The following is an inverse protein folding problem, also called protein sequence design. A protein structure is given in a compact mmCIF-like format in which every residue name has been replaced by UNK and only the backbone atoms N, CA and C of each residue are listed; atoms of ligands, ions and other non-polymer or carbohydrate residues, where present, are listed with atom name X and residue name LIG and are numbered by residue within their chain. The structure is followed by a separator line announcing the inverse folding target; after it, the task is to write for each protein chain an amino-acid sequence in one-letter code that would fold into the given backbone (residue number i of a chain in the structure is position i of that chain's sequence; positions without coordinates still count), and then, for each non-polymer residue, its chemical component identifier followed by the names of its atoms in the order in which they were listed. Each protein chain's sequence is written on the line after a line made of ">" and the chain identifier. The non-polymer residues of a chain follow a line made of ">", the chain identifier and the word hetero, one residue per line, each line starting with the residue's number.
data_IF_314851109449
#
_entry.id   IF_314851109449
#
_cell.length_a   1.000
_cell.length_b   1.000
_cell.length_c   1.000
_cell.angle_alpha   90.00
_cell.angle_beta   90.00
_cell.angle_gamma   90.00
#
_symmetry.space_group_name_H-M   'P 1'
#
loop_
_entity.id
_entity.type
_entity.pdbx_description
1 polymer ?
#
# COMPACT_ATOMS: atom_id res chain seq x y z
N UNK A 1 7.68 -22.29 16.43
CA UNK A 1 7.42 -21.72 14.71
C UNK A 1 6.25 -20.72 14.65
N UNK A 2 5.06 -20.38 15.25
CA UNK A 2 4.29 -19.56 15.26
C UNK A 2 4.56 -18.14 15.62
N UNK A 3 5.13 -18.16 16.43
CA UNK A 3 5.35 -16.91 17.36
C UNK A 3 6.98 -16.36 16.16
N UNK A 4 8.02 -17.15 15.59
CA UNK A 4 8.82 -16.49 14.91
C UNK A 4 8.36 -16.43 13.64
N UNK A 5 6.88 -17.22 12.98
CA UNK A 5 6.40 -16.40 11.86
C UNK A 5 5.73 -14.97 11.73
N UNK A 6 5.77 -15.16 13.10
CA UNK A 6 5.01 -13.44 13.15
C UNK A 6 5.43 -12.25 13.18
N UNK A 7 7.07 -12.61 13.78
CA UNK A 7 8.31 -11.76 13.86
C UNK A 7 8.72 -11.75 12.80
N UNK A 8 8.75 -12.81 11.80
CA UNK A 8 9.11 -12.29 10.51
C UNK A 8 8.40 -11.26 9.61
N UNK A 9 6.63 -11.58 9.65
CA UNK A 9 5.89 -10.79 9.24
C UNK A 9 5.82 -8.86 8.96
N UNK A 10 6.35 -9.45 10.68
CA UNK A 10 6.27 -7.40 11.57
C UNK A 10 7.28 -7.11 10.51
N UNK A 11 8.17 -7.75 10.66
CA UNK A 11 10.04 -7.31 10.21
C UNK A 11 9.88 -6.96 8.25
N UNK A 12 9.16 -7.70 8.17
CA UNK A 12 9.05 -7.52 6.36
C UNK A 12 8.16 -6.24 6.15
N UNK A 13 7.24 -6.20 6.70
CA UNK A 13 5.63 -5.03 6.22
C UNK A 13 6.29 -3.77 6.99
N UNK A 14 7.29 -3.88 8.08
CA UNK A 14 8.48 -2.32 8.87
C UNK A 14 9.63 -2.26 7.67
N UNK A 15 10.21 -3.44 6.83
CA UNK A 15 10.55 -2.95 6.14
C UNK A 15 10.19 -2.54 4.77
N UNK A 16 9.45 -3.00 4.01
CA UNK A 16 8.23 -2.37 3.39
C UNK A 16 7.74 -0.67 3.34
N UNK A 17 7.77 -0.57 4.29
CA UNK A 17 7.12 0.71 5.44
C UNK A 17 8.62 1.66 5.31
N UNK A 18 9.47 1.15 5.70
CA UNK A 18 10.51 2.09 5.40
C UNK A 18 11.10 2.73 4.51
N UNK A 19 11.26 1.17 3.31
CA UNK A 19 11.67 1.25 2.13
C UNK A 19 11.04 2.22 1.35
N UNK A 20 9.42 2.27 1.70
CA UNK A 20 8.47 3.47 0.83
C UNK A 20 8.73 4.87 1.22
N UNK A 21 9.18 4.75 2.89
CA UNK A 21 9.19 6.16 3.42
C UNK A 21 10.24 6.61 2.40
N UNK A 22 11.81 6.20 2.62
CA UNK A 22 12.73 6.67 2.08
C UNK A 22 12.56 7.28 -0.09
N UNK A 23 11.81 6.80 -0.12
CA UNK A 23 11.85 6.29 -1.67
C UNK A 23 11.15 7.84 -1.96
N UNK A 24 9.92 8.21 -1.55
CA UNK A 24 8.99 9.48 -1.41
C UNK A 24 10.12 10.10 -0.51
N UNK A 25 10.29 10.21 0.11
CA UNK A 25 11.41 11.21 0.87
C UNK A 25 12.85 12.07 -0.15
N UNK A 26 13.43 10.85 -0.51
CA UNK A 26 14.38 10.80 -1.97
C UNK A 26 14.21 11.18 -2.93
N UNK A 27 12.84 11.29 -3.31
CA UNK A 27 12.33 11.38 -4.77
C UNK A 27 10.98 12.36 -4.29
N UNK A 28 10.93 13.72 -4.07
CA UNK A 28 10.16 14.99 -4.04
C UNK A 28 9.83 15.07 -5.69
N UNK A 29 9.90 14.58 -6.66
CA UNK A 29 9.65 15.34 -8.14
C UNK A 29 8.01 14.81 -8.23
N UNK A 30 7.25 15.74 -8.80
CA UNK A 30 5.90 15.15 -9.55
C UNK A 30 6.19 13.98 -10.74
N UNK A 31 5.41 13.09 -10.31
CA UNK A 31 4.80 12.32 -12.05
C UNK A 31 4.13 12.60 -12.42
N UNK A 32 3.66 12.97 -13.63
CA UNK A 32 2.30 12.90 -14.71
C UNK A 32 2.53 11.58 -15.11
N UNK A 33 1.22 11.49 -14.66
CA UNK A 33 0.24 9.73 -14.98
C UNK A 33 -0.46 10.34 -16.80
N UNK A 34 0.16 9.28 -17.30
CA UNK A 34 -0.66 9.00 -18.47
C UNK A 34 -1.79 8.20 -18.92
N UNK A 35 -3.10 9.22 -18.48
CA UNK A 35 -4.05 8.61 -18.15
C UNK A 35 -4.75 7.60 -19.38
N UNK A 36 -5.84 6.98 -19.19
CA UNK A 36 -6.78 6.11 -20.80
C UNK A 36 -7.16 6.71 -21.49
N UNK A 37 -7.39 8.03 -20.77
CA UNK A 37 -8.08 9.24 -21.64
C UNK A 37 -7.58 10.49 -22.42
N UNK A 38 -7.66 10.26 -23.81
CA UNK A 38 -6.51 11.29 -24.68
C UNK A 38 -7.00 12.55 -24.24
N UNK A 39 -5.84 13.21 -23.84
CA UNK A 39 -4.73 14.48 -23.02
C UNK A 39 -5.07 14.76 -21.82
N UNK A 40 -5.76 13.57 -21.19
CA UNK A 40 -5.76 13.33 -19.47
C UNK A 40 -4.69 13.16 -18.91
N UNK A 41 -3.75 14.42 -18.42
CA UNK A 41 -2.60 13.94 -17.62
C UNK A 41 -2.41 14.61 -15.65
N UNK A 42 -2.13 13.40 -15.15
CA UNK A 42 -2.28 14.08 -13.99
C UNK A 42 -0.78 14.22 -13.10
N UNK A 43 -0.87 14.99 -12.98
CA UNK A 43 0.43 15.47 -12.30
C UNK A 43 0.09 14.98 -10.13
N UNK A 44 1.17 14.29 -9.86
CA UNK A 44 0.75 13.49 -8.60
C UNK A 44 2.30 13.56 -8.08
N UNK A 45 2.32 13.80 -6.73
CA UNK A 45 3.58 13.30 -5.85
C UNK A 45 3.76 11.85 -5.74
N UNK A 46 5.19 11.15 -5.86
CA UNK A 46 4.60 10.31 -6.03
C UNK A 46 5.01 9.52 -3.96
N UNK A 47 5.17 10.49 -3.25
CA UNK A 47 4.37 10.09 -1.89
C UNK A 47 2.70 9.99 -2.03
N UNK A 48 2.06 10.55 -2.79
CA UNK A 48 0.75 10.21 -2.87
C UNK A 48 0.44 8.46 -3.52
N UNK A 49 1.25 8.16 -4.37
CA UNK A 49 1.67 7.00 -5.11
C UNK A 49 1.31 5.71 -4.37
N UNK A 50 2.62 5.94 -3.82
CA UNK A 50 3.13 4.89 -3.00
C UNK A 50 2.09 4.90 -1.79
N UNK A 51 1.62 5.90 -0.98
CA UNK A 51 0.89 5.63 0.30
C UNK A 51 -0.76 4.96 -0.61
N UNK A 52 -1.11 5.00 -1.89
CA UNK A 52 -2.43 4.71 -2.55
C UNK A 52 -1.81 3.15 -2.89
N UNK A 53 -0.65 3.05 -3.26
CA UNK A 53 -0.45 1.30 -3.07
C UNK A 53 0.02 0.96 -2.30
N UNK A 54 0.14 1.52 -1.08
CA UNK A 54 0.57 0.13 -0.04
C UNK A 54 -1.63 0.40 0.56
N UNK A 55 -2.10 1.51 0.70
CA UNK A 55 -3.67 1.16 1.47
C UNK A 55 -4.06 0.33 -0.07
N UNK A 56 -4.01 0.26 -1.05
CA UNK A 56 -4.81 -0.55 -1.70
C UNK A 56 -4.00 -2.10 -1.53
N UNK A 57 -2.83 -2.28 -1.27
CA UNK A 57 -2.29 -3.58 -0.77
C UNK A 57 -2.79 -4.27 0.42
N UNK A 58 -2.69 -3.36 1.55
CA UNK A 58 -3.30 -3.88 2.68
C UNK A 58 -4.35 -3.71 2.74
N UNK A 59 -5.33 -3.32 1.93
CA UNK A 59 -7.27 -3.48 1.80
C UNK A 59 -7.41 -4.76 1.60
N UNK A 60 -6.35 -4.94 0.60
CA UNK A 60 -6.93 -6.27 -0.19
C UNK A 60 -6.25 -7.56 0.54
N UNK A 61 -4.69 -6.94 0.84
CA UNK A 61 -4.42 -8.19 1.90
C UNK A 61 -5.24 -8.52 3.07
N UNK A 62 -6.33 -7.98 3.84
CA UNK A 62 -7.30 -7.59 4.52
C UNK A 62 -8.27 -8.81 4.55
N UNK A 63 -9.19 -8.11 2.68
CA UNK A 63 -9.76 -8.92 2.29
C UNK A 63 -9.48 -10.48 2.51
N UNK A 64 -8.25 -10.14 1.62
CA UNK A 64 -7.98 -11.65 1.38
C UNK A 64 -7.77 -12.87 2.81
N UNK A 65 -6.82 -12.08 3.36
CA UNK A 65 -6.75 -12.64 4.93
C UNK A 65 -8.46 -12.61 6.09
N UNK A 66 -9.05 -11.95 6.04
CA UNK A 66 -10.12 -12.03 6.81
C UNK A 66 -11.07 -12.56 5.69
N UNK A 67 -11.31 -12.65 4.62
CA UNK A 67 -12.26 -13.08 4.16
C UNK A 67 -13.73 -12.50 4.28
N UNK A 68 -15.06 -12.69 3.15
CA UNK A 68 -16.08 -11.85 3.19
C UNK A 68 -17.27 -12.10 4.19
N UNK A 69 -16.14 -13.52 5.09
CA UNK A 69 -16.82 -13.74 6.77
C UNK A 69 -16.32 -12.58 7.71
N UNK A 70 -15.49 -12.77 7.75
CA UNK A 70 -14.92 -11.43 9.01
C UNK A 70 -15.12 -10.09 8.71
N UNK A 71 -15.34 -9.80 7.44
CA UNK A 71 -15.96 -8.60 7.24
C UNK A 71 -17.52 -8.11 7.54
N UNK A 72 -18.34 -9.45 7.50
CA UNK A 72 -19.69 -9.02 7.88
C UNK A 72 -19.36 -9.40 9.12
N UNK A 73 -18.64 -9.41 10.29
CA UNK A 73 -18.83 -9.08 11.57
C UNK A 73 -18.04 -8.45 12.05
N UNK A 74 -17.43 -7.40 11.38
CA UNK A 74 -16.96 -5.92 11.72
C UNK A 74 -18.01 -4.99 11.27
N UNK A 75 -19.05 -5.01 10.89
CA UNK A 75 -20.10 -3.98 10.73
C UNK A 75 -21.76 -5.06 11.20
N UNK A 76 -21.45 -5.85 12.05
CA UNK A 76 -22.64 -6.56 12.97
C UNK A 76 -22.30 -6.42 14.14
#
# INVERSE_FOLDING_TARGET
>A
MRNLYRILVILAVVAVFLFAFLFVTSNRDLVMLDMLFYQWHWEVSLGVLVIGVLAIGLFLGLLAGIGLRGLKSLFS
#
